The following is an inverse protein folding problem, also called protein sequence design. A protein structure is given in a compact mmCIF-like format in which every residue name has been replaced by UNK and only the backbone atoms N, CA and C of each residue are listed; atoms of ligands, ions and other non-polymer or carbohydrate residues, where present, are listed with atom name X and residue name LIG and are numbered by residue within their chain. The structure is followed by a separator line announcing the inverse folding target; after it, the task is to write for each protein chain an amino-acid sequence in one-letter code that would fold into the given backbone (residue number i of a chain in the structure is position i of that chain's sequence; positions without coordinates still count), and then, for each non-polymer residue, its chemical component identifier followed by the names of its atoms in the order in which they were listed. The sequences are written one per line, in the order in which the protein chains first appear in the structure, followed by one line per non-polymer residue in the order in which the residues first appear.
data_IF_199529464806
#
_entry.id   IF_199529464806
#
_cell.length_a   1.000
_cell.length_b   1.000
_cell.length_c   1.000
_cell.angle_alpha   90.00
_cell.angle_beta   90.00
_cell.angle_gamma   90.00
#
_symmetry.space_group_name_H-M   'P 1'
#
loop_
_entity.id
_entity.type
_entity.pdbx_description
1 polymer ?
#
# COMPACT_ATOMS: atom_id res chain seq x y z
N UNK A 1 0.52 16.18 -1.34
CA UNK A 1 -0.04 14.68 -1.36
C UNK A 1 0.12 13.64 -2.26
N UNK A 2 0.29 13.21 -1.85
CA UNK A 2 0.28 11.11 -2.67
C UNK A 2 -0.78 10.74 -2.93
N UNK A 3 -1.14 10.11 -4.53
CA UNK A 3 -1.50 8.84 -4.65
C UNK A 3 -1.57 7.53 -4.34
N UNK A 4 -2.09 6.90 -3.83
CA UNK A 4 -1.19 5.54 -3.22
C UNK A 4 -2.44 4.59 -3.77
N UNK A 5 -1.50 3.73 -3.99
CA UNK A 5 -2.32 1.92 -4.10
C UNK A 5 -2.09 1.03 -3.72
N UNK A 6 -3.36 0.26 -3.34
CA UNK A 6 -3.00 -1.24 -2.49
C UNK A 6 -2.99 -2.27 -3.72
N UNK A 7 -1.65 -3.00 -3.56
CA UNK A 7 -1.31 -4.26 -4.28
C UNK A 7 -2.18 -5.53 -4.38
N UNK A 8 -3.03 -6.00 -4.66
CA UNK A 8 -4.32 -6.67 -4.76
C UNK A 8 -3.36 -8.17 -5.00
N UNK A 9 -2.29 -8.41 -5.87
CA UNK A 9 -1.26 -9.26 -5.73
C UNK A 9 -0.54 -9.20 -4.31
N UNK A 10 -0.67 -10.55 -3.64
CA UNK A 10 0.13 -11.03 -2.19
C UNK A 10 1.73 -11.29 -2.63
N UNK A 11 2.26 -10.93 -1.63
CA UNK A 11 3.53 -10.90 -1.42
C UNK A 11 3.58 -12.76 -0.83
N UNK A 12 5.00 -13.09 -1.47
CA UNK A 12 5.51 -14.41 -0.84
C UNK A 12 5.08 -14.49 0.62
N UNK A 13 5.26 -13.49 1.33
CA UNK A 13 5.35 -13.41 3.14
C UNK A 13 3.55 -13.57 3.67
N UNK A 14 2.90 -13.02 2.54
CA UNK A 14 1.42 -13.19 3.03
C UNK A 14 0.92 -11.54 3.01
N UNK A 15 2.06 -10.56 2.89
CA UNK A 15 1.56 -9.15 2.71
C UNK A 15 1.10 -8.67 1.77
N UNK A 16 -0.16 -7.68 1.85
CA UNK A 16 -0.22 -6.72 1.00
C UNK A 16 0.29 -5.12 0.59
N UNK A 17 0.84 -4.68 -0.42
CA UNK A 17 1.68 -3.94 -0.31
C UNK A 17 1.09 -2.67 -0.49
N UNK A 18 1.36 -1.32 0.30
CA UNK A 18 0.87 0.20 -0.33
C UNK A 18 2.00 0.55 -0.72
N UNK A 19 1.41 1.34 -2.19
CA UNK A 19 2.18 2.18 -3.04
C UNK A 19 2.40 3.18 -3.22
N UNK A 20 3.42 4.20 -2.77
CA UNK A 20 2.93 5.35 -3.17
C UNK A 20 3.32 5.98 -4.89
N UNK A 21 2.59 6.83 -5.55
CA UNK A 21 2.65 7.44 -6.64
C UNK A 21 4.18 7.63 -6.95
N UNK A 22 4.78 7.31 -7.86
CA UNK A 22 6.17 7.08 -8.39
C UNK A 22 7.22 5.74 -8.24
N UNK A 23 6.50 5.47 -6.71
CA UNK A 23 7.19 4.06 -6.40
C UNK A 23 7.16 3.20 -7.90
N UNK A 24 8.74 2.70 -8.12
CA UNK A 24 9.03 1.49 -9.53
C UNK A 24 8.11 -0.21 -9.06
N UNK A 25 7.28 -0.45 -7.83
CA UNK A 25 6.68 -1.30 -7.97
C UNK A 25 5.47 -0.60 -7.74
N UNK A 26 4.94 0.69 -8.14
CA UNK A 26 3.19 0.81 -7.70
C UNK A 26 2.59 0.15 -8.86
N UNK A 27 1.83 -0.17 -8.48
CA UNK A 27 1.13 -1.48 -9.39
C UNK A 27 -0.06 -0.77 -10.36
N UNK A 28 0.04 -1.66 -11.69
CA UNK A 28 -0.52 -1.11 -12.44
C UNK A 28 -1.88 -2.09 -13.25
N UNK A 29 -1.88 -3.06 -12.36
CA UNK A 29 -2.94 -4.19 -12.78
C UNK A 29 -3.13 -4.57 -11.78
N UNK A 30 -4.24 -4.77 -10.78
CA UNK A 30 -4.97 -5.62 -9.70
C UNK A 30 -4.84 -5.27 -8.66
N UNK A 31 -4.83 -3.93 -8.75
CA UNK A 31 -4.51 -3.35 -7.41
C UNK A 31 -5.99 -2.22 -6.82
N UNK A 32 -6.39 -1.74 -5.95
CA UNK A 32 -7.37 -0.66 -5.28
C UNK A 32 -6.72 0.55 -5.22
N UNK A 33 -7.17 1.66 -5.74
CA UNK A 33 -7.23 2.98 -5.73
C UNK A 33 -7.54 3.45 -4.03
N UNK A 34 -6.32 3.78 -3.11
CA UNK A 34 -6.27 4.01 -1.96
C UNK A 34 -6.98 6.03 -1.80
N UNK A 35 -6.43 6.54 -2.63
CA UNK A 35 -6.57 8.08 -3.00
C UNK A 35 -5.31 8.84 -2.72
N UNK A 36 -5.80 10.24 -2.22
CA UNK A 36 -4.47 11.07 -1.94
C UNK A 36 -4.21 11.37 -0.53
N UNK A 37 -3.00 11.44 -0.18
CA UNK A 37 -2.88 11.21 1.48
C UNK A 37 -1.17 11.52 1.72
N UNK A 38 -0.96 12.66 2.70
CA UNK A 38 -0.30 13.57 2.96
C UNK A 38 1.22 12.48 3.63
N UNK A 39 1.04 11.27 3.83
CA UNK A 39 1.59 10.32 4.26
C UNK A 39 1.36 8.66 4.12
N UNK A 40 2.01 7.72 3.86
CA UNK A 40 1.95 6.31 3.61
C UNK A 40 0.95 5.99 5.13
N UNK A 41 0.92 6.57 6.36
CA UNK A 41 0.42 6.06 7.34
C UNK A 41 -1.18 5.90 7.44
N UNK A 42 -1.65 6.96 6.40
CA UNK A 42 -3.18 7.53 6.45
C UNK A 42 -3.75 6.22 5.26
N UNK A 43 -2.96 6.36 3.80
CA UNK A 43 -3.06 5.20 2.79
C UNK A 43 -3.13 3.73 3.43
N UNK A 44 -2.07 3.25 4.99
CA UNK A 44 -2.23 1.94 5.55
C UNK A 44 -3.76 1.60 6.01
N UNK A 45 -4.42 3.09 6.76
CA UNK A 45 -4.95 2.98 7.33
C UNK A 45 -6.55 2.84 6.70
N UNK A 46 -6.36 3.66 5.40
CA UNK A 46 -7.49 3.32 4.74
C UNK A 46 -7.52 2.05 4.00
N UNK A 47 -6.27 1.56 3.76
CA UNK A 47 -6.15 0.26 3.32
C UNK A 47 -6.91 -1.35 4.21
N UNK A 48 -6.53 -0.86 5.35
CA UNK A 48 -6.74 -1.94 6.50
C UNK A 48 -8.45 -1.85 6.61
N UNK A 49 -9.00 -0.40 6.64
CA UNK A 49 -10.31 0.09 6.73
C UNK A 49 -11.25 -0.52 5.30
N UNK A 50 -10.73 -0.68 4.14
CA UNK A 50 -11.19 -1.37 2.88
C UNK A 50 -11.17 -2.71 3.08
N UNK A 51 -10.22 -3.62 3.53
CA UNK A 51 -9.57 -5.07 3.16
C UNK A 51 -8.96 -5.45 4.80
N UNK A 52 -10.47 -5.66 5.77
CA UNK A 52 -10.25 -6.02 7.31
C UNK A 52 -9.79 -7.24 7.00
N UNK A 53 -9.61 -8.70 6.27
CA UNK A 53 -8.82 -9.86 6.57
C UNK A 53 -7.85 -9.98 5.84
N UNK A 54 -6.96 -8.51 4.88
CA UNK A 54 -5.50 -9.07 4.26
C UNK A 54 -4.68 -8.11 5.35
N UNK A 55 -3.53 -8.93 5.32
CA UNK A 55 -2.34 -8.45 6.10
C UNK A 55 -1.76 -6.78 5.31
N UNK A 56 -2.17 -5.74 5.97
CA UNK A 56 -1.46 -4.55 5.17
C UNK A 56 -0.16 -4.11 5.45
N UNK A 57 0.51 -3.85 4.52
CA UNK A 57 1.95 -3.46 4.97
C UNK A 57 2.28 -2.47 4.15
N UNK A 58 3.30 -1.14 4.56
CA UNK A 58 3.93 -0.28 3.61
C UNK A 58 4.88 -0.47 2.45
N UNK A 59 4.83 -0.56 1.43
CA UNK A 59 6.43 -0.88 0.56
C UNK A 59 7.79 -0.40 1.22
N UNK A 60 8.53 -1.00 1.33
CA UNK A 60 9.72 -0.98 1.81
C UNK A 60 10.85 0.00 1.50
N UNK A 61 10.07 0.05 -0.05
CA UNK A 61 11.22 0.98 -1.15
C UNK A 61 10.72 2.39 -0.98
N UNK A 62 8.95 2.56 -1.19
CA UNK A 62 8.46 3.77 -1.51
C UNK A 62 7.40 4.49 0.14
N UNK A 63 7.06 3.71 0.61
CA UNK A 63 6.37 3.65 2.52
C UNK A 63 7.45 3.03 3.56
N UNK A 64 8.43 3.30 3.27
CA UNK A 64 9.50 2.57 4.32
C UNK A 64 8.80 2.72 5.94
N UNK A 65 8.74 4.46 6.14
CA UNK A 65 7.96 4.63 7.39
C UNK A 65 7.01 3.37 7.65
N UNK A 66 5.97 2.92 6.88
CA UNK A 66 4.86 2.36 7.26
C UNK A 66 5.22 0.63 7.09
N UNK A 67 6.41 0.39 6.67
CA UNK A 67 7.44 -1.01 6.72
C UNK A 67 6.92 -1.84 7.85
N UNK A 68 6.48 -2.59 8.62
CA UNK A 68 6.98 -3.38 9.85
C UNK A 68 7.43 -5.12 9.53
N UNK A 69 7.93 -5.44 8.29
CA UNK A 69 8.32 -6.55 8.32
C UNK A 69 9.72 -6.50 7.06
#
# INVERSE_FOLDING_TARGET
MSMYRLNLNQQSNGDYEVHENGCIYYPTQNYDTLGDYNSCGSAVTEAKRKQLYKKINGCKTCANACHTS
#
